data_IF_482390421739
#
_entry.id   IF_482390421739
#
_cell.length_a   1.000
_cell.length_b   1.000
_cell.length_c   1.000
_cell.angle_alpha   90.00
_cell.angle_beta   90.00
_cell.angle_gamma   90.00
#
_symmetry.space_group_name_H-M   'P 1'
#
loop_
_entity.id
_entity.type
_entity.pdbx_description
1 polymer ?
#
# COMPACT_ATOMS: atom_id res chain seq x y z
N UNK A 1 55.46 23.42 10.81
CA UNK A 1 54.80 24.38 12.59
C UNK A 1 52.99 24.64 11.83
N UNK A 2 52.68 24.02 12.46
CA UNK A 2 50.97 23.60 12.38
C UNK A 2 49.96 24.56 12.87
N UNK A 3 49.52 25.45 11.54
CA UNK A 3 48.38 26.64 12.15
C UNK A 3 47.40 26.31 12.38
N UNK A 4 46.76 26.07 13.85
CA UNK A 4 45.92 26.15 14.72
C UNK A 4 44.42 26.86 14.05
N UNK A 5 43.07 26.82 13.37
CA UNK A 5 42.32 27.92 13.28
C UNK A 5 41.03 27.19 14.47
N UNK A 6 40.58 28.32 15.07
CA UNK A 6 39.68 28.07 15.75
C UNK A 6 38.14 28.24 15.38
N UNK A 7 37.17 27.86 16.04
CA UNK A 7 36.32 27.46 15.39
C UNK A 7 35.42 28.81 15.95
N UNK A 8 34.33 29.86 15.30
CA UNK A 8 33.51 30.81 15.19
C UNK A 8 32.07 30.22 16.11
N UNK A 9 32.53 30.40 17.55
CA UNK A 9 30.72 30.14 18.40
C UNK A 9 30.17 31.11 17.60
N UNK A 10 28.96 30.96 17.36
CA UNK A 10 27.59 31.94 17.24
C UNK A 10 26.95 31.80 18.10
N UNK A 11 26.84 32.78 19.14
CA UNK A 11 26.10 33.36 20.24
C UNK A 11 24.41 33.14 19.22
N UNK A 12 23.43 32.72 19.55
CA UNK A 12 21.95 33.23 18.93
C UNK A 12 21.17 33.73 20.70
N UNK A 13 20.75 34.57 20.95
CA UNK A 13 20.27 35.37 21.95
C UNK A 13 18.66 34.63 22.27
N UNK A 14 19.00 34.89 23.66
CA UNK A 14 17.79 34.60 24.39
C UNK A 14 16.41 35.71 24.13
N UNK A 15 15.28 35.11 24.03
CA UNK A 15 14.21 36.64 24.09
C UNK A 15 13.75 35.61 25.40
N UNK A 16 13.60 36.45 26.58
CA UNK A 16 12.48 36.40 27.71
C UNK A 16 11.12 36.67 26.97
N UNK A 17 10.21 36.01 27.37
CA UNK A 17 8.59 36.22 27.28
C UNK A 17 7.84 35.56 28.39
N UNK A 18 7.86 35.87 29.72
CA UNK A 18 7.27 36.04 31.07
C UNK A 18 5.81 36.12 30.59
N UNK A 19 5.11 34.74 30.93
CA UNK A 19 3.48 34.90 30.86
C UNK A 19 3.00 33.78 32.61
N UNK A 20 3.41 34.04 33.30
CA UNK A 20 2.81 33.86 35.10
C UNK A 20 1.07 33.40 35.11
N UNK A 21 0.78 32.24 34.78
CA UNK A 21 0.02 31.59 35.50
C UNK A 21 -0.29 30.71 36.35
N UNK A 22 -0.37 31.05 37.51
CA UNK A 22 -0.81 30.37 38.75
C UNK A 22 -1.25 28.92 39.28
N UNK A 23 -0.16 28.17 39.94
CA UNK A 23 -0.75 26.52 39.80
C UNK A 23 -1.98 26.49 41.31
N UNK A 24 -2.69 26.55 41.37
CA UNK A 24 -3.84 26.75 42.64
C UNK A 24 -4.18 24.67 43.00
N UNK A 25 -3.41 24.57 43.68
CA UNK A 25 -3.94 22.64 44.37
C UNK A 25 -4.96 22.45 45.05
N UNK A 26 -5.92 21.86 44.67
CA UNK A 26 -6.75 21.50 45.26
C UNK A 26 -6.98 20.22 45.70
N UNK A 27 -7.18 20.00 46.62
CA UNK A 27 -7.29 18.42 46.53
C UNK A 27 -8.69 18.15 47.21
N UNK A 28 -9.58 17.77 46.26
CA UNK A 28 -11.02 16.82 46.69
C UNK A 28 -10.66 15.53 46.32
N UNK A 29 -11.16 14.85 47.07
CA UNK A 29 -11.39 13.35 47.04
C UNK A 29 -12.97 13.28 47.01
N UNK A 30 -13.60 12.63 45.81
CA UNK A 30 -15.05 12.38 45.45
C UNK A 30 -14.88 11.12 45.33
N UNK A 31 -16.82 10.81 45.68
CA UNK A 31 -16.46 9.07 45.54
C UNK A 31 -16.12 8.36 44.70
N UNK A 32 -16.29 6.84 44.88
CA UNK A 32 -15.69 5.69 43.81
C UNK A 32 -17.06 5.81 43.01
N UNK A 33 -17.14 6.05 41.48
CA UNK A 33 -18.49 5.51 40.36
C UNK A 33 -19.21 4.25 40.84
N UNK A 34 -20.14 3.59 40.54
CA UNK A 34 -20.80 2.37 40.57
C UNK A 34 -19.94 1.79 39.19
N UNK A 35 -20.41 0.19 39.71
CA UNK A 35 -19.91 -0.63 38.45
C UNK A 35 -20.95 -1.22 37.30
N UNK A 36 -20.47 -0.66 35.90
CA UNK A 36 -21.25 -0.74 35.25
C UNK A 36 -21.69 -2.12 34.66
N UNK A 37 -22.89 -2.53 34.77
CA UNK A 37 -23.18 -3.71 34.16
C UNK A 37 -23.38 -3.71 32.36
N UNK A 38 -23.15 -5.14 31.98
CA UNK A 38 -24.05 -5.55 30.45
C UNK A 38 -23.56 -4.24 29.72
N UNK A 39 -22.30 -4.63 28.44
CA UNK A 39 -22.14 -4.08 27.35
C UNK A 39 -23.55 -4.50 26.50
N UNK A 40 -24.66 -3.43 26.16
CA UNK A 40 -25.14 -3.23 24.82
C UNK A 40 -24.54 -3.09 23.94
N UNK A 41 -24.73 -4.19 23.35
CA UNK A 41 -24.22 -3.71 21.33
C UNK A 41 -24.68 -2.86 21.24
N UNK A 42 -23.60 -2.09 20.32
CA UNK A 42 -23.58 -0.92 19.71
C UNK A 42 -24.43 -0.97 18.12
N UNK A 43 -25.09 -0.20 17.77
CA UNK A 43 -25.76 -0.17 16.35
C UNK A 43 -24.73 -0.20 15.20
N UNK A 44 -24.93 -1.11 14.25
CA UNK A 44 -24.50 -0.82 13.05
C UNK A 44 -24.08 0.38 12.54
N UNK A 45 -22.47 1.27 12.69
CA UNK A 45 -22.23 2.52 11.65
C UNK A 45 -22.57 2.21 10.41
N UNK A 46 -23.36 2.07 9.68
CA UNK A 46 -23.49 2.16 8.49
C UNK A 46 -22.37 3.53 7.62
N UNK A 47 -21.79 3.27 6.59
CA UNK A 47 -20.97 3.94 5.85
C UNK A 47 -21.65 5.72 5.51
N UNK A 48 -22.68 5.49 5.53
CA UNK A 48 -23.77 7.07 5.26
C UNK A 48 -23.54 7.76 6.64
N UNK A 49 -23.34 6.63 7.72
CA UNK A 49 -22.99 7.61 8.95
C UNK A 49 -22.34 8.39 9.20
N UNK A 50 -21.26 7.77 8.75
CA UNK A 50 -19.62 8.26 8.57
C UNK A 50 -19.36 9.21 7.39
N UNK A 51 -20.17 9.23 7.08
CA UNK A 51 -19.80 10.65 5.53
C UNK A 51 -21.09 11.39 6.08
N UNK A 52 -21.71 11.50 7.09
CA UNK A 52 -22.55 13.18 7.77
C UNK A 52 -24.09 13.20 7.02
N UNK A 53 -23.89 12.06 5.95
CA UNK A 53 -25.69 12.52 4.92
C UNK A 53 -26.89 12.17 6.26
N UNK A 54 -26.39 11.42 7.44
CA UNK A 54 -27.69 11.60 8.16
C UNK A 54 -28.45 12.65 8.73
N UNK A 55 -27.59 13.91 8.75
CA UNK A 55 -27.65 15.17 8.70
C UNK A 55 -28.89 15.66 8.34
N UNK A 56 -28.86 15.38 6.73
CA UNK A 56 -29.98 16.12 5.79
C UNK A 56 -30.75 15.03 5.76
N UNK A 57 -30.55 13.89 6.09
CA UNK A 57 -32.12 12.93 6.22
C UNK A 57 -32.66 13.56 6.88
N UNK A 58 -32.21 14.13 8.43
CA UNK A 58 -33.47 14.59 9.39
C UNK A 58 -33.88 15.51 9.37
N UNK A 59 -33.41 16.80 8.76
CA UNK A 59 -34.30 17.98 8.21
C UNK A 59 -34.65 17.86 6.89
N UNK A 60 -34.35 16.75 6.08
CA UNK A 60 -35.50 16.53 4.89
C UNK A 60 -36.87 15.85 5.30
N UNK A 61 -36.53 14.78 6.46
CA UNK A 61 -37.49 13.68 6.75
C UNK A 61 -38.98 14.32 7.22
N UNK A 62 -38.96 15.27 8.03
CA UNK A 62 -39.79 16.16 8.78
C UNK A 62 -40.87 16.95 7.66
N UNK A 63 -40.28 16.93 6.16
CA UNK A 63 -40.61 18.24 5.00
C UNK A 63 -41.06 17.51 3.92
N UNK A 64 -40.00 16.42 3.35
CA UNK A 64 -40.16 15.55 2.34
C UNK A 64 -41.60 14.40 2.46
N UNK A 65 -41.59 14.36 3.72
CA UNK A 65 -42.54 13.36 3.47
C UNK A 65 -44.06 13.63 3.13
N UNK A 66 -44.33 14.73 3.41
CA UNK A 66 -45.75 15.25 2.71
C UNK A 66 -45.57 15.72 1.21
N UNK A 67 -44.30 15.95 0.71
CA UNK A 67 -43.95 16.49 -0.47
C UNK A 67 -44.36 15.37 -2.00
N UNK A 68 -43.27 14.35 -1.16
CA UNK A 68 -42.51 12.73 -1.77
C UNK A 68 -43.75 12.10 -2.28
N UNK A 69 -45.16 12.41 -1.45
CA UNK A 69 -46.52 11.75 -1.51
C UNK A 69 -46.86 12.18 -2.50
N UNK A 70 -46.93 13.46 -3.02
CA UNK A 70 -47.23 13.70 -4.57
C UNK A 70 -47.25 13.11 -5.63
N UNK A 71 -48.22 12.68 -6.34
CA UNK A 71 -47.46 11.71 -7.76
C UNK A 71 -46.67 12.60 -8.71
N UNK A 72 -46.52 13.71 -9.13
CA UNK A 72 -45.35 14.51 -9.54
C UNK A 72 -44.41 14.48 -9.38
N UNK A 73 -44.23 14.69 -7.90
CA UNK A 73 -43.15 14.50 -7.50
C UNK A 73 -42.02 12.61 -7.22
N UNK A 74 -42.81 12.13 -7.06
CA UNK A 74 -43.12 10.44 -7.53
C UNK A 74 -42.74 10.25 -8.77
N UNK A 75 -43.35 10.61 -9.60
CA UNK A 75 -42.92 10.40 -11.39
C UNK A 75 -41.80 11.24 -11.79
N UNK A 76 -41.31 12.70 -11.56
CA UNK A 76 -39.91 13.21 -11.29
C UNK A 76 -38.73 12.31 -10.50
N UNK A 77 -38.74 11.82 -9.76
CA UNK A 77 -37.75 11.32 -8.69
C UNK A 77 -37.69 9.62 -9.67
N UNK A 78 -38.39 9.25 -10.10
CA UNK A 78 -38.62 7.74 -10.86
C UNK A 78 -37.93 7.58 -12.01
N UNK A 79 -38.72 8.61 -12.96
CA UNK A 79 -38.46 9.37 -14.30
C UNK A 79 -36.79 10.02 -14.82
N UNK A 80 -36.11 10.96 -13.81
CA UNK A 80 -35.38 11.48 -14.11
C UNK A 80 -34.41 11.38 -13.13
N UNK A 81 -34.59 11.75 -11.95
CA UNK A 81 -33.79 11.25 -10.70
C UNK A 81 -33.05 10.27 -10.60
N UNK A 82 -33.80 8.96 -9.91
CA UNK A 82 -33.34 7.39 -10.52
C UNK A 82 -32.47 7.37 -11.24
N UNK A 83 -32.90 7.16 -12.59
CA UNK A 83 -31.92 6.63 -14.08
C UNK A 83 -30.51 7.81 -13.71
N UNK A 84 -30.46 8.97 -13.62
CA UNK A 84 -29.82 9.72 -13.46
C UNK A 84 -28.51 9.76 -12.17
N UNK A 85 -28.85 9.17 -11.20
CA UNK A 85 -28.72 8.47 -10.21
C UNK A 85 -28.01 6.98 -10.18
N UNK A 86 -28.45 6.35 -11.25
CA UNK A 86 -27.63 5.10 -11.76
C UNK A 86 -26.99 4.88 -12.71
N UNK A 87 -26.98 6.18 -13.45
CA UNK A 87 -26.22 6.42 -14.79
C UNK A 87 -24.30 7.10 -13.79
N UNK A 88 -24.80 7.35 -12.81
CA UNK A 88 -23.58 8.46 -11.86
C UNK A 88 -23.10 6.96 -10.97
N UNK A 89 -23.95 6.18 -11.14
CA UNK A 89 -23.29 5.00 -9.94
C UNK A 89 -23.71 5.37 -8.41
N UNK A 90 -24.37 6.38 -7.88
CA UNK A 90 -24.46 6.81 -6.59
C UNK A 90 -25.51 6.24 -5.99
N UNK A 91 -26.74 5.35 -6.65
CA UNK A 91 -27.52 4.48 -5.93
C UNK A 91 -27.51 3.65 -5.06
N UNK A 92 -27.05 3.37 -3.86
CA UNK A 92 -27.11 2.16 -3.44
C UNK A 92 -27.71 0.57 -4.02
N UNK A 93 -27.08 -0.31 -3.37
CA UNK A 93 -27.11 -1.44 -4.83
C UNK A 93 -28.50 -1.81 -4.42
N UNK A 94 -29.04 -1.58 -2.81
CA UNK A 94 -30.33 -1.91 -2.56
C UNK A 94 -31.94 -1.67 -3.42
N UNK A 95 -31.36 -0.02 -3.76
CA UNK A 95 -32.53 0.80 -4.42
C UNK A 95 -32.46 0.62 -5.83
N UNK A 96 -31.33 0.24 -6.04
CA UNK A 96 -31.22 -0.08 -7.83
C UNK A 96 -31.95 -1.61 -8.16
N UNK A 97 -31.70 -2.10 -7.59
CA UNK A 97 -32.80 -3.46 -7.10
C UNK A 97 -34.22 -3.60 -6.80
N UNK A 98 -34.45 -2.49 -6.12
CA UNK A 98 -35.93 -1.45 -6.07
C UNK A 98 -36.57 -1.05 -7.41
N UNK A 99 -35.95 -0.53 -8.56
CA UNK A 99 -35.96 0.82 -9.44
C UNK A 99 -36.04 -0.55 -10.69
N UNK A 100 -35.36 -1.40 -10.66
CA UNK A 100 -34.83 -2.60 -11.58
C UNK A 100 -36.41 -3.27 -12.00
N UNK A 101 -37.43 -3.26 -11.27
CA UNK A 101 -38.88 -4.40 -10.59
C UNK A 101 -39.46 -2.98 -12.14
N UNK A 102 -39.31 -2.24 -13.13
CA UNK A 102 -40.09 -1.67 -13.65
C UNK A 102 -39.15 -1.98 -15.10
N UNK A 103 -39.15 -2.98 -15.74
CA UNK A 103 -38.67 -2.71 -17.22
C UNK A 103 -37.07 -3.49 -17.86
N UNK A 104 -36.91 -4.41 -17.02
CA UNK A 104 -35.74 -5.33 -17.34
C UNK A 104 -36.48 -6.60 -18.48
N UNK A 105 -36.47 -6.13 -19.51
CA UNK A 105 -36.67 -7.50 -20.98
C UNK A 105 -35.60 -8.81 -20.40
N UNK A 106 -36.13 -9.54 -20.80
CA UNK A 106 -35.36 -11.44 -21.37
C UNK A 106 -33.77 -11.05 -21.50
N UNK A 107 -33.63 -10.12 -21.51
CA UNK A 107 -31.69 -10.00 -21.84
C UNK A 107 -30.99 -9.06 -21.17
N UNK A 108 -30.12 -9.38 -20.02
CA UNK A 108 -29.55 -8.76 -19.04
C UNK A 108 -28.33 -8.10 -20.01
N UNK A 109 -27.62 -6.75 -19.67
CA UNK A 109 -26.68 -6.56 -20.55
C UNK A 109 -25.35 -7.38 -20.42
N UNK A 110 -24.63 -7.68 -21.92
CA UNK A 110 -23.80 -8.74 -22.15
C UNK A 110 -22.71 -8.14 -20.99
N UNK A 111 -21.68 -9.94 -20.81
CA UNK A 111 -21.25 -9.30 -19.14
C UNK A 111 -19.98 -8.61 -19.11
N UNK A 112 -19.40 -8.49 -20.62
CA UNK A 112 -17.94 -7.65 -20.74
C UNK A 112 -18.72 -6.31 -20.37
N UNK A 113 -19.93 -5.86 -20.74
CA UNK A 113 -20.81 -4.27 -19.79
C UNK A 113 -21.06 -4.30 -18.28
N UNK A 114 -21.34 -5.43 -18.42
CA UNK A 114 -21.34 -5.72 -17.05
C UNK A 114 -20.35 -5.18 -16.01
N UNK A 115 -19.13 -5.95 -16.51
CA UNK A 115 -17.58 -5.79 -15.73
C UNK A 115 -17.51 -4.24 -16.25
N UNK A 116 -17.36 -3.64 -17.18
CA UNK A 116 -16.71 -2.44 -16.88
C UNK A 116 -17.65 -1.67 -16.51
N UNK A 117 -18.75 -1.63 -16.30
CA UNK A 117 -19.42 -0.50 -15.78
C UNK A 117 -19.67 -1.22 -13.65
N UNK A 118 -18.31 -2.47 -13.49
CA UNK A 118 -18.23 -2.55 -12.20
C UNK A 118 -16.64 -1.74 -11.77
N UNK A 119 -15.88 -1.92 -13.02
CA UNK A 119 -14.51 -1.19 -12.77
C UNK A 119 -14.99 -0.13 -13.05
N UNK A 120 -15.67 0.80 -13.83
CA UNK A 120 -16.34 1.96 -13.83
C UNK A 120 -16.46 2.89 -12.19
N UNK A 121 -17.93 1.65 -11.68
CA UNK A 121 -17.57 2.63 -10.72
C UNK A 121 -16.81 2.51 -9.11
N UNK A 122 -15.65 1.20 -9.49
CA UNK A 122 -14.74 1.28 -8.22
C UNK A 122 -13.69 2.58 -8.38
N UNK A 123 -13.43 2.51 -10.29
CA UNK A 123 -12.25 3.78 -10.18
C UNK A 123 -12.99 4.89 -10.52
N UNK A 124 -14.18 4.95 -9.94
CA UNK A 124 -15.03 6.50 -9.69
C UNK A 124 -14.34 7.12 -9.06
N UNK A 125 -14.06 8.86 -9.70
CA UNK A 125 -13.24 9.23 -8.99
C UNK A 125 -14.01 9.88 -7.25
N UNK A 126 -15.14 9.84 -6.83
CA UNK A 126 -15.69 9.76 -5.73
C UNK A 126 -15.23 8.38 -4.58
N UNK A 127 -14.90 7.35 -5.37
CA UNK A 127 -14.46 6.14 -4.79
C UNK A 127 -13.16 6.00 -4.54
N UNK A 128 -12.19 6.47 -5.58
CA UNK A 128 -10.86 6.61 -5.49
C UNK A 128 -10.64 7.70 -3.95
N UNK A 129 -11.35 9.01 -4.23
CA UNK A 129 -11.06 10.16 -3.08
C UNK A 129 -11.52 9.43 -1.84
N UNK A 130 -12.00 8.24 -1.85
CA UNK A 130 -12.94 7.82 -0.96
C UNK A 130 -11.33 6.74 0.37
N UNK A 131 -10.89 5.83 -1.03
CA UNK A 131 -9.75 4.77 -1.04
C UNK A 131 -8.57 6.03 -0.46
N UNK A 132 -8.18 7.42 -0.72
CA UNK A 132 -7.35 7.74 -0.30
C UNK A 132 -7.73 8.13 1.00
N UNK A 133 -9.15 8.73 1.32
CA UNK A 133 -9.38 9.08 3.04
C UNK A 133 -8.82 8.17 3.80
N UNK A 134 -8.83 6.76 3.14
CA UNK A 134 -9.36 5.83 4.40
C UNK A 134 -7.52 5.25 4.49
N UNK A 135 -6.66 5.75 3.07
CA UNK A 135 -4.84 5.38 3.31
C UNK A 135 -4.69 6.44 4.19
N UNK A 136 -5.09 7.60 4.09
CA UNK A 136 -4.94 8.94 5.04
C UNK A 136 -5.06 8.45 6.21
N UNK A 137 -6.45 7.60 7.11
CA UNK A 137 -6.69 7.76 8.02
C UNK A 137 -5.82 6.77 9.15
N UNK A 138 -5.34 5.44 7.74
CA UNK A 138 -4.47 4.59 8.15
C UNK A 138 -3.40 4.78 8.79
N UNK A 139 -2.56 6.23 8.08
CA UNK A 139 -1.54 6.45 8.51
C UNK A 139 -1.19 7.39 9.23
N UNK A 140 -2.66 7.44 10.30
CA UNK A 140 -2.71 8.39 11.46
C UNK A 140 -2.67 7.22 12.66
N UNK A 141 -2.76 5.67 12.25
CA UNK A 141 -2.96 4.75 13.61
C UNK A 141 -1.31 4.47 13.59
N UNK A 142 -1.55 4.42 14.89
CA UNK A 142 0.37 3.58 14.68
C UNK A 142 -0.05 2.16 14.91
N UNK A 143 1.14 1.63 14.31
CA UNK A 143 1.21 -0.05 13.62
C UNK A 143 1.79 -0.08 15.28
N UNK A 144 2.49 0.05 16.18
CA UNK A 144 2.32 -0.81 17.35
C UNK A 144 1.02 -1.02 17.32
N UNK A 145 -0.59 -0.92 17.70
CA UNK A 145 -1.49 -1.10 18.40
C UNK A 145 -1.93 -2.04 17.08
N UNK A 146 -1.95 -1.55 16.12
CA UNK A 146 -2.45 -2.23 14.55
C UNK A 146 -1.66 -2.55 13.90
N UNK A 147 -1.08 -3.74 13.94
CA UNK A 147 0.19 -4.37 13.06
C UNK A 147 -0.27 -4.41 11.65
N UNK A 148 -1.40 -4.70 11.31
CA UNK A 148 -2.34 -5.30 10.16
C UNK A 148 -2.43 -3.74 9.33
N UNK A 149 -1.75 -2.93 9.72
CA UNK A 149 -2.05 -1.59 8.87
C UNK A 149 -1.40 -1.54 7.94
N UNK A 150 -0.09 -2.09 8.12
CA UNK A 150 0.88 -2.31 6.56
C UNK A 150 0.77 -3.06 5.89
N UNK A 151 0.26 -4.54 5.78
CA UNK A 151 -0.40 -4.98 4.95
C UNK A 151 -1.86 -4.20 4.69
N UNK A 152 -2.15 -3.73 4.77
CA UNK A 152 -3.67 -2.89 4.11
C UNK A 152 -3.06 -2.14 2.95
N UNK A 153 -2.01 -1.34 3.92
CA UNK A 153 -0.75 0.02 2.75
C UNK A 153 -0.45 -0.40 1.92
N UNK A 154 0.59 -1.49 2.14
CA UNK A 154 1.10 -2.31 1.54
C UNK A 154 0.10 -3.36 -0.01
N UNK A 155 -0.96 -3.49 0.81
CA UNK A 155 -1.59 -4.03 -0.29
C UNK A 155 -2.60 -2.97 -1.10
N UNK A 156 -2.43 -1.93 -0.70
CA UNK A 156 -3.11 -0.59 -1.64
C UNK A 156 -2.17 -0.13 -2.86
N UNK A 157 -1.06 -0.61 -3.05
CA UNK A 157 0.28 -0.42 -3.17
C UNK A 157 -0.22 -1.41 -4.81
N UNK A 158 -1.01 -2.05 -4.48
CA UNK A 158 -1.30 -2.92 -5.90
C UNK A 158 -3.15 -2.20 -6.85
N UNK A 159 -3.51 -1.25 -6.46
CA UNK A 159 -4.60 -0.34 -6.38
C UNK A 159 -4.41 -0.02 -7.76
N UNK A 160 -5.65 0.20 -9.04
CA UNK A 160 -5.53 0.15 -10.38
C UNK A 160 -5.26 1.53 -10.21
N UNK A 161 -5.77 2.56 -9.34
CA UNK A 161 -5.57 3.93 -9.64
C UNK A 161 -4.04 4.38 -8.89
N UNK A 162 -3.59 5.39 -10.01
CA UNK A 162 -2.30 6.08 -9.57
C UNK A 162 -2.61 6.64 -7.81
N UNK A 163 -4.00 7.69 -7.80
CA UNK A 163 -3.80 8.38 -6.55
C UNK A 163 -4.02 7.46 -5.47
N UNK A 164 -4.20 6.89 -5.24
CA UNK A 164 -4.49 5.45 -4.35
C UNK A 164 -2.92 5.25 -3.93
N UNK A 165 -2.55 4.47 -5.02
CA UNK A 165 -0.94 4.05 -4.39
C UNK A 165 -0.21 4.97 -4.37
N UNK A 166 -0.22 6.12 -4.76
CA UNK A 166 0.76 6.97 -4.24
C UNK A 166 0.59 7.59 -3.16
N UNK A 167 -0.67 7.43 -2.24
CA UNK A 167 -1.12 8.35 -1.06
C UNK A 167 -0.90 6.95 -0.36
N UNK A 168 -0.70 5.90 -0.75
CA UNK A 168 -0.19 4.46 -0.17
C UNK A 168 1.30 4.46 0.67
N UNK A 169 1.94 5.17 -0.80
CA UNK A 169 3.75 5.46 -0.27
C UNK A 169 3.61 6.52 0.51
N UNK A 170 3.14 7.23 0.51
CA UNK A 170 2.92 8.76 1.61
C UNK A 170 2.80 8.41 2.71
N UNK A 171 1.73 6.88 2.92
CA UNK A 171 1.01 6.95 4.40
C UNK A 171 2.72 5.73 5.04
N UNK A 172 2.85 5.31 4.47
CA UNK A 172 4.13 4.12 4.72
C UNK A 172 5.72 5.26 4.55
N UNK A 173 5.62 5.93 4.15
CA UNK A 173 6.51 7.54 4.61
C UNK A 173 6.60 7.79 5.79
N UNK A 174 5.02 8.35 5.79
CA UNK A 174 4.74 9.09 7.18
C UNK A 174 5.30 7.95 8.55
N UNK A 175 4.86 6.83 8.48
CA UNK A 175 4.88 5.41 9.03
C UNK A 175 6.13 5.14 9.91
N UNK A 176 6.95 4.44 8.73
CA UNK A 176 7.66 3.25 8.51
C UNK A 176 9.08 4.13 8.31
N UNK A 177 9.35 4.81 7.66
CA UNK A 177 10.71 5.55 7.14
C UNK A 177 11.56 6.82 7.51
N UNK A 178 9.97 7.73 8.28
CA UNK A 178 10.78 9.23 9.12
C UNK A 178 11.48 8.79 9.94
N UNK A 179 12.28 7.57 10.58
CA UNK A 179 13.22 7.69 11.39
C UNK A 179 13.50 6.57 12.53
N UNK A 180 11.79 5.58 12.61
CA UNK A 180 11.98 5.19 13.44
C UNK A 180 10.28 4.67 13.80
N UNK A 181 10.38 2.87 13.52
CA UNK A 181 8.59 2.93 13.69
C UNK A 181 8.63 2.95 15.30
N UNK A 182 7.14 3.53 15.46
CA UNK A 182 7.65 3.55 16.94
C UNK A 182 7.61 2.43 17.69
N UNK A 183 7.42 1.20 17.02
CA UNK A 183 6.77 0.06 17.70
C UNK A 183 8.63 -0.42 17.58
N UNK A 184 9.36 -0.14 17.00
CA UNK A 184 10.67 -0.52 16.66
C UNK A 184 11.83 0.42 16.99
N UNK A 185 11.73 1.78 17.33
CA UNK A 185 12.06 2.45 18.17
C UNK A 185 12.78 1.88 19.77
N UNK A 186 13.64 1.15 19.77
CA UNK A 186 13.98 0.86 21.59
C UNK A 186 15.39 1.77 21.86
N UNK A 187 14.32 2.94 22.99
CA UNK A 187 15.59 3.93 23.15
C UNK A 187 16.77 3.25 23.35
N UNK A 188 17.14 1.92 23.87
CA UNK A 188 17.96 1.22 24.42
C UNK A 188 19.21 0.92 23.66
N UNK A 189 18.62 0.54 22.45
CA UNK A 189 19.69 -0.29 21.43
C UNK A 189 20.27 0.99 20.18
N UNK A 190 21.24 1.64 20.82
CA UNK A 190 21.69 1.92 19.90
C UNK A 190 22.50 1.67 18.62
N UNK A 191 22.15 2.93 17.44
CA UNK A 191 22.15 2.38 16.30
C UNK A 191 22.16 1.27 15.60
N UNK A 192 22.21 0.09 16.55
CA UNK A 192 22.27 -1.36 16.09
C UNK A 192 20.82 -2.54 16.05
N UNK A 193 20.04 -1.81 16.12
CA UNK A 193 18.39 -2.96 16.32
C UNK A 193 18.44 -3.44 14.85
N UNK A 194 18.06 -5.02 14.92
CA UNK A 194 18.08 -5.37 13.71
C UNK A 194 16.75 -4.21 12.89
N UNK A 195 16.66 -4.67 11.50
CA UNK A 195 15.33 -4.05 10.78
C UNK A 195 14.42 -4.47 11.17
N UNK A 196 13.29 -3.45 11.65
CA UNK A 196 11.29 -3.87 12.26
C UNK A 196 11.36 -4.90 11.22
N UNK A 197 10.74 -5.78 11.43
CA UNK A 197 9.64 -7.04 10.36
C UNK A 197 9.10 -6.32 9.22
N UNK A 198 8.16 -5.12 10.12
CA UNK A 198 7.63 -3.86 9.17
C UNK A 198 8.73 -3.25 7.76
N UNK A 199 9.38 -2.69 8.72
CA UNK A 199 10.53 -1.89 7.33
C UNK A 199 11.33 -3.07 6.39
N UNK A 200 11.65 -4.10 6.98
CA UNK A 200 12.20 -5.32 5.70
C UNK A 200 10.93 -5.35 4.27
N UNK A 201 9.49 -5.68 4.87
CA UNK A 201 8.24 -5.97 4.51
C UNK A 201 8.51 -4.65 3.31
N UNK A 202 8.20 -3.49 4.01
CA UNK A 202 8.34 -2.06 2.85
C UNK A 202 9.36 -2.31 2.29
N UNK A 203 11.11 -2.39 2.20
CA UNK A 203 11.58 -2.42 1.39
C UNK A 203 11.61 -3.16 0.28
N UNK A 204 11.63 -4.32 0.65
CA UNK A 204 10.92 -5.78 -0.31
C UNK A 204 10.30 -5.14 -1.03
N UNK A 205 8.84 -4.61 -0.97
CA UNK A 205 7.76 -4.08 -1.51
C UNK A 205 8.16 -3.08 -2.27
N UNK A 206 9.08 -2.14 -2.37
CA UNK A 206 9.51 -0.69 -2.69
C UNK A 206 10.47 -1.43 -3.84
N UNK A 207 11.23 -2.50 -3.59
CA UNK A 207 12.61 -2.80 -4.62
C UNK A 207 11.73 -3.45 -5.71
N UNK A 208 9.93 -4.50 -5.37
CA UNK A 208 9.51 -4.83 -6.23
C UNK A 208 8.92 -3.82 -6.88
N UNK A 209 8.17 -2.66 -6.68
CA UNK A 209 8.14 -1.72 -7.40
C UNK A 209 8.58 -1.17 -7.97
N UNK A 210 9.99 -0.96 -8.00
CA UNK A 210 11.18 -0.32 -9.21
C UNK A 210 12.14 -1.13 -10.10
N UNK A 211 11.58 -2.82 -9.30
CA UNK A 211 13.01 -3.42 -10.44
C UNK A 211 12.32 -4.26 -10.83
N UNK A 212 11.00 -4.99 -10.71
CA UNK A 212 9.82 -6.17 -11.31
C UNK A 212 9.41 -5.25 -12.50
N UNK A 213 9.72 -6.22 -13.78
CA UNK A 213 9.55 -5.83 -14.96
C UNK A 213 8.27 -6.94 -15.56
N UNK A 214 7.31 -6.68 -16.53
CA UNK A 214 6.36 -7.48 -17.01
C UNK A 214 6.97 -8.27 -18.59
N UNK A 215 6.29 -9.09 -18.85
CA UNK A 215 6.78 -10.01 -19.82
C UNK A 215 7.33 -9.10 -21.13
N UNK A 216 7.05 -7.51 -20.74
CA UNK A 216 7.41 -6.95 -22.00
C UNK A 216 8.52 -6.46 -21.82
N UNK A 217 9.36 -6.79 -20.55
CA UNK A 217 10.46 -5.94 -20.35
C UNK A 217 10.45 -4.68 -19.62
N UNK A 218 9.02 -3.98 -19.71
CA UNK A 218 8.40 -3.04 -18.93
C UNK A 218 8.15 -3.12 -17.09
N UNK A 219 8.52 -1.70 -16.78
CA UNK A 219 8.34 -1.36 -15.17
C UNK A 219 7.32 -1.64 -14.54
N UNK A 220 6.53 -2.76 -13.66
CA UNK A 220 5.24 -3.34 -13.40
C UNK A 220 4.57 -1.54 -12.86
N UNK A 221 5.26 -0.70 -12.11
CA UNK A 221 4.65 0.59 -12.17
C UNK A 221 4.73 1.50 -12.82
N UNK A 222 3.43 1.74 -13.86
CA UNK A 222 3.91 2.63 -15.09
C UNK A 222 4.00 3.93 -14.70
N UNK A 223 3.57 4.23 -13.23
CA UNK A 223 3.43 6.00 -12.59
C UNK A 223 4.81 6.47 -12.14
N UNK A 224 5.71 7.06 -13.05
CA UNK A 224 7.03 8.07 -12.91
C UNK A 224 7.31 8.71 -11.27
N UNK A 225 5.28 9.68 -11.22
CA UNK A 225 5.15 9.90 -9.63
C UNK A 225 5.74 8.98 -8.41
N UNK A 226 4.66 7.92 -8.30
CA UNK A 226 5.07 6.83 -7.56
C UNK A 226 6.66 5.85 -7.37
N UNK A 227 7.03 5.90 -8.82
CA UNK A 227 8.34 5.44 -9.17
C UNK A 227 9.34 6.07 -8.10
N UNK A 228 9.23 7.36 -8.49
CA UNK A 228 10.00 8.61 -7.72
C UNK A 228 9.73 8.80 -6.18
N UNK A 229 8.76 8.46 -5.96
CA UNK A 229 8.73 8.74 -4.48
C UNK A 229 8.92 7.08 -3.52
N UNK A 230 8.96 6.06 -4.51
CA UNK A 230 9.33 5.22 -3.96
C UNK A 230 10.86 4.97 -3.96
N UNK A 231 11.43 5.84 -4.61
CA UNK A 231 13.28 6.10 -4.81
C UNK A 231 13.76 6.31 -3.82
N UNK A 232 12.97 7.76 -3.41
CA UNK A 232 13.63 8.45 -2.57
C UNK A 232 13.26 7.78 -0.83
N UNK A 233 12.17 6.99 -0.62
CA UNK A 233 11.82 6.41 0.33
C UNK A 233 12.69 4.97 0.53
N UNK A 234 13.48 4.39 -0.68
CA UNK A 234 13.99 3.56 -0.53
C UNK A 234 15.57 3.75 -0.10
N UNK A 235 15.96 4.63 -0.52
CA UNK A 235 17.83 5.80 -0.44
C UNK A 235 17.62 6.24 0.76
N UNK A 236 16.26 6.71 1.52
CA UNK A 236 16.32 7.03 3.11
C UNK A 236 15.83 6.04 3.95
N UNK A 237 15.60 5.27 3.22
CA UNK A 237 15.95 3.63 4.51
C UNK A 237 17.17 3.20 4.60
N UNK A 238 17.53 3.06 3.01
CA UNK A 238 19.45 2.93 3.27
C UNK A 238 20.44 3.73 3.67
N UNK A 239 20.00 4.69 3.83
CA UNK A 239 21.15 5.95 4.23
C UNK A 239 21.17 5.95 5.94
N UNK A 240 20.19 5.64 6.21
CA UNK A 240 19.81 5.18 7.66
C UNK A 240 19.78 3.64 8.27
N UNK A 241 20.28 3.11 7.13
CA UNK A 241 20.88 1.55 7.69
C UNK A 241 21.88 1.56 6.40
N UNK A 242 22.75 1.34 6.55
CA UNK A 242 23.66 0.91 5.49
C UNK A 242 23.78 -0.63 5.92
N UNK A 243 23.43 -1.44 4.37
CA UNK A 243 23.49 -2.40 4.29
C UNK A 243 25.27 -2.75 4.30
N UNK A 244 25.39 -3.52 5.38
CA UNK A 244 26.22 -4.11 5.62
C UNK A 244 27.13 -5.05 4.13
N UNK A 245 27.71 -4.30 2.68
CA UNK A 245 27.60 -5.21 2.09
C UNK A 245 28.13 -6.30 2.87
N UNK A 246 27.73 -7.78 2.56
CA UNK A 246 28.03 -8.99 3.38
C UNK A 246 29.75 -8.76 2.86
N UNK A 247 30.81 -9.04 3.36
CA UNK A 247 31.78 -8.08 2.76
C UNK A 247 32.35 -8.99 1.95
N UNK A 248 32.49 -8.44 0.92
CA UNK A 248 33.20 -8.68 -0.46
C UNK A 248 34.13 -9.72 0.29
N UNK A 249 33.99 -10.98 -0.27
CA UNK A 249 35.09 -11.83 0.24
C UNK A 249 36.36 -11.26 -0.01
N UNK A 250 37.49 -11.13 1.29
CA UNK A 250 38.31 -10.05 1.22
C UNK A 250 38.80 -10.55 -0.63
N UNK A 251 39.25 -9.42 -1.39
CA UNK A 251 39.36 -9.92 -2.82
C UNK A 251 40.95 -11.33 -2.63
N UNK A 252 39.96 -11.93 -3.16
CA UNK A 252 40.66 -13.57 -2.93
C UNK A 252 42.08 -13.44 -3.08
N UNK A 253 43.38 -13.46 -2.48
CA UNK A 253 44.40 -12.61 -2.39
C UNK A 253 44.79 -13.81 -3.88
N UNK A 254 44.82 -12.95 -5.21
CA UNK A 254 45.70 -13.98 -6.23
C UNK A 254 46.60 -15.70 -5.40
N UNK A 255 45.48 -16.34 -5.88
CA UNK A 255 46.32 -17.53 -5.16
C UNK A 255 47.50 -17.44 -6.01
N UNK A 256 48.63 -17.50 -5.07
CA UNK A 256 50.41 -17.31 -6.09
C UNK A 256 49.65 -18.82 -6.81
N UNK A 257 50.09 -18.69 -8.26
CA UNK A 257 49.58 -19.11 -9.66
C UNK A 257 50.83 -20.57 -9.31
N UNK A 258 49.91 -21.93 -9.19
CA UNK A 258 50.30 -23.02 -9.40
C UNK A 258 51.56 -23.22 -9.74
N UNK A 259 52.94 -23.26 -8.88
CA UNK A 259 54.06 -23.41 -9.77
C UNK A 259 53.77 -24.89 -9.92
N UNK A 260 53.49 -24.39 -11.55
CA UNK A 260 53.82 -25.61 -13.05
C UNK A 260 55.29 -26.09 -12.72
N UNK A 261 55.66 -27.01 -11.46
CA UNK A 261 56.58 -27.75 -11.87
C UNK A 261 56.72 -28.37 -12.71
N UNK A 262 57.81 -28.15 -13.70
CA UNK A 262 57.76 -28.70 -15.13
C UNK A 262 58.09 -30.08 -15.31
N UNK A 263 56.45 -30.29 -15.74
CA UNK A 263 56.33 -31.76 -16.36
C UNK A 263 57.07 -32.05 -16.98
N UNK A 264 58.35 -33.49 -17.23
CA UNK A 264 59.02 -33.62 -18.25
C UNK A 264 57.99 -34.02 -19.59
N UNK A 265 58.49 -32.92 -20.60
CA UNK A 265 58.41 -32.99 -22.01
C UNK A 265 58.53 -34.66 -22.20
N UNK A 266 57.04 -35.10 -22.65
CA UNK A 266 57.04 -36.24 -23.35
C UNK A 266 57.59 -36.02 -24.84
N UNK A 267 58.10 -37.16 -25.09
CA UNK A 267 59.04 -37.20 -26.41
C UNK A 267 57.70 -37.82 -27.65
N UNK A 268 57.61 -37.24 -28.62
CA UNK A 268 56.50 -37.19 -29.99
C UNK A 268 56.14 -38.43 -30.03
N UNK A 269 54.68 -38.26 -30.38
CA UNK A 269 53.87 -39.19 -30.64
C UNK A 269 52.97 -38.64 -31.76
N UNK A 270 52.77 -39.55 -32.83
CA UNK A 270 52.58 -39.31 -34.28
C UNK A 270 51.40 -38.19 -34.94
N UNK A 271 51.43 -38.05 -36.13
CA UNK A 271 50.29 -37.30 -36.79
C UNK A 271 49.23 -38.24 -37.22
N UNK A 272 48.26 -37.87 -36.42
CA UNK A 272 46.94 -38.77 -36.78
C UNK A 272 46.16 -37.71 -36.60
N UNK A 273 45.12 -37.58 -38.12
CA UNK A 273 44.37 -36.73 -38.05
C UNK A 273 42.59 -37.25 -36.90
N UNK A 274 42.01 -36.10 -36.90
CA UNK A 274 40.62 -36.36 -36.50
C UNK A 274 39.97 -35.24 -36.36
N UNK A 275 39.34 -35.20 -37.66
CA UNK A 275 38.12 -33.78 -37.56
C UNK A 275 36.91 -33.68 -36.77
N UNK A 276 37.31 -32.70 -35.72
CA UNK A 276 36.02 -32.48 -34.73
C UNK A 276 35.32 -31.38 -35.22
N UNK A 277 34.18 -31.51 -35.93
CA UNK A 277 33.22 -30.59 -35.98
C UNK A 277 32.42 -29.93 -34.79
N UNK A 278 32.46 -28.75 -35.42
CA UNK A 278 31.78 -27.50 -34.58
C UNK A 278 30.84 -28.10 -33.74
N UNK A 279 30.51 -27.25 -32.38
CA UNK A 279 29.09 -28.00 -31.55
C UNK A 279 28.11 -27.33 -32.26
N UNK A 280 26.79 -28.54 -32.50
CA UNK A 280 25.86 -27.88 -33.40
C UNK A 280 24.75 -26.89 -32.13
N UNK A 281 24.52 -26.00 -33.14
CA UNK A 281 23.13 -24.97 -32.84
C UNK A 281 22.16 -25.52 -32.12
N UNK A 282 21.83 -25.16 -31.27
CA UNK A 282 20.28 -25.76 -30.41
C UNK A 282 18.98 -25.01 -31.59
N UNK A 283 18.01 -26.16 -31.73
CA UNK A 283 17.45 -25.82 -32.48
C UNK A 283 16.54 -24.88 -31.54
N UNK A 284 15.52 -23.58 -32.38
CA UNK A 284 14.40 -22.88 -31.53
C UNK A 284 13.01 -23.92 -31.22
N UNK A 285 12.88 -24.70 -30.40
CA UNK A 285 11.40 -25.67 -30.56
C UNK A 285 11.05 -26.24 -29.34
N UNK A 286 11.65 -26.43 -28.63
CA UNK A 286 11.75 -27.66 -27.59
C UNK A 286 11.82 -26.85 -25.74
N UNK A 287 10.48 -25.96 -25.76
CA UNK A 287 10.39 -25.63 -23.90
C UNK A 287 9.60 -26.74 -23.68
N UNK A 288 9.81 -27.67 -22.77
CA UNK A 288 8.35 -28.88 -22.36
C UNK A 288 7.22 -27.81 -21.83
N UNK A 289 5.86 -27.69 -22.10
CA UNK A 289 4.60 -27.33 -21.31
C UNK A 289 4.79 -26.92 -19.60
N UNK A 290 5.29 -26.15 -19.53
CA UNK A 290 4.93 -26.36 -17.91
C UNK A 290 3.68 -26.57 -17.23
N UNK A 291 4.23 -27.90 -16.53
CA UNK A 291 2.92 -28.68 -15.89
C UNK A 291 2.71 -27.65 -14.53
N UNK A 292 2.42 -26.58 -14.64
CA UNK A 292 1.78 -25.81 -13.92
C UNK A 292 0.94 -27.27 -13.02
N UNK A 293 0.83 -27.07 -11.52
CA UNK A 293 0.10 -28.08 -11.04
C UNK A 293 -1.05 -27.64 -10.99
N UNK A 294 -2.26 -28.60 -11.09
CA UNK A 294 -3.85 -27.74 -11.35
C UNK A 294 -4.12 -28.18 -9.88
N UNK A 295 -3.73 -27.07 -8.85
CA UNK A 295 -4.05 -26.78 -7.70
C UNK A 295 -4.22 -25.51 -7.05
N UNK A 296 -5.22 -24.91 -7.61
CA UNK A 296 -5.27 -23.55 -6.77
C UNK A 296 -6.49 -23.42 -6.66
N UNK A 297 -7.20 -23.82 -5.43
CA UNK A 297 -8.58 -23.85 -5.03
C UNK A 297 -9.12 -22.78 -5.91
N UNK A 298 -9.90 -23.24 -5.95
CA UNK A 298 -11.58 -22.17 -5.91
C UNK A 298 -11.78 -21.25 -4.94
N UNK A 299 -11.94 -20.02 -4.98
CA UNK A 299 -12.47 -18.69 -4.02
C UNK A 299 -13.63 -19.62 -3.11
N UNK A 300 -13.53 -19.62 -1.64
CA UNK A 300 -15.33 -20.58 -1.37
C UNK A 300 -16.31 -19.45 -1.47
N UNK A 301 -17.58 -19.93 -1.93
CA UNK A 301 -18.18 -19.10 -2.24
C UNK A 301 -18.98 -17.95 -1.19
N UNK A 302 -18.64 -16.89 -1.62
CA UNK A 302 -19.79 -15.89 -1.28
C UNK A 302 -20.86 -15.81 -0.45
N UNK A 303 -21.12 -16.20 0.56
CA UNK A 303 -22.27 -16.35 1.10
C UNK A 303 -23.17 -15.33 0.63
N UNK A 304 -24.54 -15.87 0.12
CA UNK A 304 -25.41 -15.05 -0.09
C UNK A 304 -26.12 -13.95 1.13
N UNK A 305 -26.64 -12.78 0.29
CA UNK A 305 -27.42 -12.24 1.15
C UNK A 305 -28.88 -12.66 1.85
#
# INVERSE_FOLDING_TARGET
MPRIRTPRVMAVLLVCGALAASVSRSTAQAPLPPVPVAAAAAPPTTLWTFLGFNQMGACLGKTAGHIAQKPLVKTVCNSVVNPMLQTLGLLPPEAAAAAAGAGAGPGGPPPAVALAGQIAAENSPANVQLKVKAIRYLASVDCICYPEVIDALLASLDDCAEPVRYEALRALQKGCTAGGCAACYDPVSGVNSPPCSCQTRVIVRLSDLLLIRDANGQLLERSHRVRQLAQQMLESCLRRRPIQQPGLPDPVQPRPDPVFDDLPLAPNGPPGAESLAPPGAVPPGSFPPADYPPGVLAPPPVPAP
#
